data_IF_556413729250
#
_entry.id   IF_556413729250
#
_cell.length_a   1.000
_cell.length_b   1.000
_cell.length_c   1.000
_cell.angle_alpha   90.00
_cell.angle_beta   90.00
_cell.angle_gamma   90.00
#
_symmetry.space_group_name_H-M   'P 1'
#
loop_
_entity.id
_entity.type
_entity.pdbx_description
1 polymer ?
#
# COMPACT_ATOMS: atom_id res chain seq x y z
N UNK A 1 2.57 -8.33 -7.02
CA UNK A 1 1.46 -9.12 -6.88
C UNK A 1 1.92 -10.77 -6.65
N UNK A 2 3.25 -11.22 -6.66
CA UNK A 2 3.92 -12.36 -7.22
C UNK A 2 3.31 -13.44 -5.57
N UNK A 3 3.50 -12.70 -4.65
CA UNK A 3 2.73 -13.63 -3.20
C UNK A 3 1.06 -13.31 -2.88
N UNK A 4 0.29 -12.41 -3.33
CA UNK A 4 -0.89 -12.23 -3.06
C UNK A 4 -1.80 -13.43 -3.79
N UNK A 5 -1.51 -13.66 -5.07
CA UNK A 5 -2.48 -14.60 -5.94
C UNK A 5 -1.82 -15.68 -6.27
N UNK A 6 -1.18 -16.65 -5.49
CA UNK A 6 -1.31 -18.08 -6.09
C UNK A 6 -2.13 -18.76 -6.66
N UNK A 7 -1.64 -18.94 -7.67
CA UNK A 7 -2.65 -19.77 -9.21
C UNK A 7 -2.26 -21.66 -8.47
N UNK A 8 -2.25 -22.13 -7.54
CA UNK A 8 -2.52 -23.47 -7.68
C UNK A 8 -3.77 -24.20 -8.06
N UNK A 9 -4.54 -23.67 -8.79
CA UNK A 9 -5.64 -24.34 -9.22
C UNK A 9 -5.79 -25.46 -10.42
N UNK A 10 -6.67 -26.41 -10.56
CA UNK A 10 -6.52 -27.85 -11.75
C UNK A 10 -6.20 -27.10 -12.78
N UNK A 11 -6.48 -25.16 -13.11
CA UNK A 11 -6.46 -24.98 -14.49
C UNK A 11 -5.38 -23.70 -14.11
N UNK A 12 -4.85 -23.32 -15.44
CA UNK A 12 -3.76 -21.71 -15.44
C UNK A 12 -4.41 -20.89 -15.16
N UNK A 13 -4.25 -19.92 -14.38
CA UNK A 13 -5.22 -18.64 -13.94
C UNK A 13 -6.27 -18.97 -13.45
N UNK A 14 -6.89 -20.43 -13.01
CA UNK A 14 -8.04 -20.48 -11.63
C UNK A 14 -7.64 -20.11 -10.53
N UNK A 15 -7.96 -19.32 -9.61
CA UNK A 15 -8.38 -18.72 -8.33
C UNK A 15 -8.57 -20.19 -7.31
N UNK A 16 -7.73 -20.01 -6.06
CA UNK A 16 -8.05 -20.88 -5.27
C UNK A 16 -8.19 -20.59 -3.60
N UNK A 17 -9.31 -20.38 -2.93
CA UNK A 17 -9.50 -20.15 -1.90
C UNK A 17 -8.06 -20.65 -0.66
N UNK A 18 -7.38 -19.64 -0.01
CA UNK A 18 -6.70 -19.66 0.73
C UNK A 18 -7.07 -19.78 2.60
N UNK A 19 -6.84 -20.51 2.60
CA UNK A 19 -7.24 -20.87 4.60
C UNK A 19 -7.11 -20.11 5.69
N UNK A 20 -5.80 -19.74 5.19
CA UNK A 20 -5.03 -19.05 6.23
C UNK A 20 -4.73 -17.47 5.95
N UNK A 21 -5.67 -16.75 4.99
CA UNK A 21 -5.39 -15.80 4.33
C UNK A 21 -5.47 -14.68 5.76
N UNK A 22 -4.82 -13.45 5.69
CA UNK A 22 -5.02 -12.61 6.55
C UNK A 22 -6.15 -11.57 6.86
N UNK A 23 -7.06 -11.62 5.63
CA UNK A 23 -8.36 -11.25 5.49
C UNK A 23 -9.53 -11.58 6.34
N UNK A 24 -9.01 -13.19 6.61
CA UNK A 24 -9.97 -13.27 7.63
C UNK A 24 -9.77 -12.86 9.53
N UNK A 25 -8.92 -11.72 9.54
CA UNK A 25 -9.05 -11.10 10.20
C UNK A 25 -8.82 -9.62 10.69
N UNK A 26 -8.46 -9.05 9.18
CA UNK A 26 -7.95 -7.50 9.30
C UNK A 26 -8.52 -7.26 7.51
N UNK A 27 -8.74 -6.14 7.15
CA UNK A 27 -9.17 -5.15 6.07
C UNK A 27 -7.74 -4.74 5.58
N UNK A 28 -7.85 -5.61 4.03
CA UNK A 28 -6.40 -5.75 3.17
C UNK A 28 -6.76 -4.52 2.06
N UNK A 29 -5.22 -4.31 2.02
CA UNK A 29 -5.47 -3.10 0.73
C UNK A 29 -4.05 -3.30 0.15
N UNK A 30 -4.18 -3.88 -1.28
CA UNK A 30 -3.22 -4.41 -2.05
C UNK A 30 -2.51 -3.25 -2.77
N UNK A 31 -1.67 -3.02 -2.55
CA UNK A 31 -0.93 -1.58 -3.06
C UNK A 31 0.37 -1.59 -4.23
N UNK A 32 -0.08 -1.77 -5.75
CA UNK A 32 1.08 -1.88 -6.72
C UNK A 32 2.17 -0.80 -6.59
N UNK A 33 3.22 -0.29 -6.08
CA UNK A 33 3.85 0.41 -6.22
C UNK A 33 5.64 0.01 -6.27
N UNK A 34 6.49 1.06 -6.73
CA UNK A 34 6.68 2.48 -6.79
C UNK A 34 5.48 2.43 -8.68
N UNK A 35 5.12 3.71 -8.90
CA UNK A 35 4.71 3.92 -10.07
C UNK A 35 6.04 2.91 -10.99
N UNK A 36 5.09 1.93 -12.30
CA UNK A 36 5.33 0.97 -13.39
C UNK A 36 5.55 -0.33 -12.83
N UNK A 37 5.05 -0.61 -11.49
CA UNK A 37 4.67 -1.80 -10.78
C UNK A 37 3.47 -2.00 -10.97
N UNK A 38 3.55 -3.49 -11.71
CA UNK A 38 1.77 -4.01 -11.86
C UNK A 38 1.42 -3.29 -12.80
N UNK A 39 -0.08 -3.03 -11.84
CA UNK A 39 -1.17 -1.72 -12.75
C UNK A 39 -1.01 -0.23 -12.72
N UNK A 40 0.16 -0.07 -11.90
CA UNK A 40 0.02 1.49 -11.59
C UNK A 40 1.48 2.31 -12.42
N UNK A 41 0.71 3.24 -13.45
CA UNK A 41 1.33 3.53 -14.36
C UNK A 41 1.10 5.26 -14.54
N UNK A 42 2.06 5.64 -14.93
CA UNK A 42 2.41 7.02 -15.63
C UNK A 42 1.99 7.38 -16.97
N UNK A 43 1.35 8.43 -17.40
CA UNK A 43 1.35 8.76 -19.24
C UNK A 43 2.45 10.21 -19.30
N UNK A 44 3.02 10.28 -18.47
CA UNK A 44 4.39 10.81 -18.63
C UNK A 44 5.30 10.37 -18.11
N UNK A 45 6.74 10.71 -18.70
CA UNK A 45 7.93 9.63 -18.43
C UNK A 45 8.98 9.96 -17.45
N UNK A 46 8.51 11.26 -16.79
CA UNK A 46 9.00 11.80 -15.76
C UNK A 46 8.43 11.11 -14.10
N UNK A 47 6.69 10.73 -14.58
CA UNK A 47 6.53 10.08 -13.72
C UNK A 47 7.27 8.55 -13.42
N UNK A 48 8.28 7.74 -13.66
CA UNK A 48 9.00 7.02 -13.91
C UNK A 48 10.61 7.21 -12.78
N UNK A 49 10.42 8.46 -12.64
CA UNK A 49 11.92 9.17 -12.02
C UNK A 49 11.47 8.61 -10.37
N UNK A 50 12.04 7.22 -9.96
CA UNK A 50 11.42 6.67 -8.73
C UNK A 50 12.77 6.77 -7.74
N UNK A 51 12.74 7.15 -6.70
CA UNK A 51 13.64 6.65 -5.53
C UNK A 51 12.78 6.67 -4.38
N UNK A 52 13.30 6.03 -3.09
CA UNK A 52 12.97 5.77 -1.90
C UNK A 52 12.23 6.62 -1.45
N UNK A 53 12.74 8.10 -1.62
CA UNK A 53 12.30 9.43 -0.99
C UNK A 53 10.56 9.58 -1.92
N UNK A 54 10.80 9.10 -2.67
CA UNK A 54 9.48 9.56 -3.86
C UNK A 54 8.53 8.74 -3.61
N UNK A 55 8.98 7.58 -3.58
CA UNK A 55 8.15 6.29 -3.82
C UNK A 55 7.47 6.19 -2.07
N UNK A 56 8.05 6.66 -1.15
CA UNK A 56 7.67 6.91 0.67
C UNK A 56 6.62 7.75 0.22
N UNK A 57 6.44 8.84 -0.44
CA UNK A 57 6.10 9.82 -0.61
C UNK A 57 4.65 9.60 -1.20
N UNK A 58 4.64 8.89 -2.38
CA UNK A 58 3.68 8.47 -3.71
C UNK A 58 2.92 7.67 -2.31
N UNK A 59 3.55 6.57 -2.01
CA UNK A 59 2.78 5.70 -1.04
C UNK A 59 1.51 6.38 -0.07
N UNK A 60 2.51 7.01 0.96
CA UNK A 60 1.46 7.86 1.46
C UNK A 60 0.66 9.22 1.33
N UNK A 61 0.84 9.76 0.21
CA UNK A 61 -0.36 10.42 -0.45
C UNK A 61 -1.18 9.57 -0.51
N UNK A 62 -1.43 8.08 -1.38
CA UNK A 62 -1.86 7.37 -1.82
C UNK A 62 -3.01 6.83 -0.56
N UNK A 63 -2.40 6.36 0.40
CA UNK A 63 -3.22 6.12 1.75
C UNK A 63 -3.82 7.02 2.33
N UNK A 64 -3.33 8.40 2.10
CA UNK A 64 -4.20 9.76 2.95
C UNK A 64 -5.27 9.93 2.36
N UNK A 65 -5.15 9.92 0.42
CA UNK A 65 -5.90 10.09 -0.41
C UNK A 65 -7.03 9.03 0.15
N UNK A 66 -6.87 7.79 -0.16
CA UNK A 66 -7.94 6.94 0.03
C UNK A 66 -8.68 6.43 1.32
N UNK A 67 -8.40 7.35 2.59
CA UNK A 67 -9.05 7.20 3.78
C UNK A 67 -9.62 8.67 3.64
N UNK A 68 -9.40 9.98 3.19
CA UNK A 68 -10.05 10.21 3.04
C UNK A 68 -11.28 10.59 1.78
N UNK A 69 -11.71 9.41 0.93
CA UNK A 69 -12.31 8.98 0.04
C UNK A 69 -13.50 7.49 1.24
N UNK A 70 -12.85 7.06 1.29
CA UNK A 70 -13.13 5.89 2.51
C UNK A 70 -13.07 6.26 3.87
N UNK A 71 -13.92 7.45 4.59
CA UNK A 71 -13.83 8.29 5.78
C UNK A 71 -14.24 6.60 7.16
N UNK A 72 -15.28 5.67 6.49
CA UNK A 72 -15.43 4.91 7.74
C UNK A 72 -14.57 3.61 8.05
N UNK A 73 -12.76 3.80 7.45
CA UNK A 73 -11.86 3.11 7.66
C UNK A 73 -10.80 3.83 8.76
N UNK A 74 -11.53 5.28 8.93
CA UNK A 74 -10.75 6.04 9.93
C UNK A 74 -10.28 5.46 11.31
N UNK A 75 -11.33 5.11 11.66
CA UNK A 75 -11.59 4.84 13.36
C UNK A 75 -10.64 3.09 13.14
N UNK A 76 -10.26 2.25 12.34
CA UNK A 76 -9.52 1.45 12.48
C UNK A 76 -8.18 1.44 12.73
N UNK A 77 -7.35 0.58 13.52
CA UNK A 77 -5.99 0.24 13.71
C UNK A 77 -5.65 0.22 12.46
N UNK A 78 -4.61 1.06 12.15
CA UNK A 78 -3.71 1.18 10.77
C UNK A 78 -2.10 0.31 10.85
N UNK A 79 -1.84 -0.26 9.68
CA UNK A 79 -1.02 -1.23 9.96
C UNK A 79 -0.40 -1.63 8.60
N UNK A 80 0.77 -1.34 8.01
CA UNK A 80 1.53 -1.33 7.37
C UNK A 80 2.54 -2.45 6.89
N UNK A 81 2.64 -3.08 6.44
CA UNK A 81 3.42 -4.40 6.11
C UNK A 81 4.01 -4.19 4.65
N UNK A 82 4.99 -4.81 4.21
CA UNK A 82 5.88 -5.51 3.20
C UNK A 82 6.92 -6.22 3.27
N UNK A 83 7.40 -6.80 2.28
CA UNK A 83 8.43 -7.59 2.18
C UNK A 83 9.37 -7.24 1.56
N UNK A 84 10.97 -8.00 1.70
CA UNK A 84 11.96 -7.10 1.07
C UNK A 84 12.66 -5.91 0.46
N UNK A 85 12.74 -5.64 -0.33
CA UNK A 85 12.77 -3.88 -0.65
C UNK A 85 12.20 -3.12 0.41
N UNK A 86 10.55 -3.39 0.46
CA UNK A 86 9.57 -3.04 0.98
C UNK A 86 10.08 -2.64 2.90
N UNK A 87 10.78 -3.55 3.23
CA UNK A 87 11.29 -3.62 4.41
C UNK A 87 11.95 -1.82 4.60
N UNK A 88 12.32 -1.06 3.31
CA UNK A 88 12.86 -0.02 3.86
C UNK A 88 11.57 1.11 3.77
N UNK A 89 10.84 0.35 3.05
CA UNK A 89 9.81 1.61 2.18
C UNK A 89 8.63 1.84 3.54
N UNK A 90 8.46 0.61 4.33
CA UNK A 90 7.29 0.80 5.08
C UNK A 90 7.54 1.67 6.19
N UNK A 91 9.45 1.43 6.64
CA UNK A 91 8.91 2.35 7.97
C UNK A 91 9.18 4.22 7.47
N UNK A 92 9.67 4.19 6.38
CA UNK A 92 9.48 5.65 5.77
C UNK A 92 8.42 5.86 5.38
N UNK A 93 7.61 5.48 4.48
CA UNK A 93 5.89 5.61 5.14
C UNK A 93 5.50 6.22 6.30
N UNK A 94 5.80 4.99 7.40
CA UNK A 94 5.21 5.04 8.70
C UNK A 94 5.43 6.75 9.61
N UNK A 95 7.08 6.91 9.17
CA UNK A 95 7.45 7.64 9.57
C UNK A 95 7.09 9.62 9.10
N UNK A 96 6.55 9.43 7.55
CA UNK A 96 6.05 10.33 6.90
C UNK A 96 4.76 10.66 7.39
N UNK A 97 3.67 9.43 7.32
CA UNK A 97 2.33 9.77 7.99
C UNK A 97 2.28 9.93 9.37
N UNK A 98 3.07 9.54 10.27
CA UNK A 98 3.60 10.32 11.86
C UNK A 98 3.87 11.41 11.75
N UNK A 99 5.24 12.28 10.98
CA UNK A 99 5.23 13.71 10.71
C UNK A 99 4.33 14.26 10.66
N UNK A 100 3.58 13.77 9.14
CA UNK A 100 2.22 14.65 8.56
C UNK A 100 1.08 14.51 9.75
N UNK A 101 0.74 13.87 10.85
CA UNK A 101 0.04 13.95 11.43
C UNK A 101 0.30 14.65 12.51
N UNK A 102 1.94 14.80 12.85
CA UNK A 102 2.20 16.26 13.65
C UNK A 102 2.11 17.65 13.64
N UNK A 103 1.93 17.67 12.16
CA UNK A 103 1.84 18.69 11.20
C UNK A 103 0.27 19.19 11.41
N UNK A 104 -0.75 18.44 11.01
CA UNK A 104 -1.95 18.27 10.91
C UNK A 104 -2.66 18.37 12.56
N UNK A 105 -1.65 18.70 13.59
CA UNK A 105 -2.19 19.72 15.01
C UNK A 105 -3.13 20.29 14.69
N UNK A 106 -4.22 19.94 14.68
CA UNK A 106 -5.76 20.63 14.56
C UNK A 106 -5.81 20.76 16.04
N UNK A 107 -5.15 22.06 16.88
CA UNK A 107 -5.49 22.01 18.16
C UNK A 107 -6.90 21.66 18.40
N UNK A 108 -7.16 21.07 19.43
CA UNK A 108 -7.85 20.67 20.87
C UNK A 108 -7.94 21.59 21.63
#
# INVERSE_FOLDING_TARGET
MDHIFKFPGPYKGSLVYHPYSWTKVANIIFVDSPLGSGFSYSRKYEGYDANDTIWSEQASKFLLQWLVEHPQFISNPLYIAGDSYAGKIVPMVAKRILDGNSTFNVNY
#
